data_IF_973189037051
#
_entry.id   IF_973189037051
#
_cell.length_a   1.000
_cell.length_b   1.000
_cell.length_c   1.000
_cell.angle_alpha   90.00
_cell.angle_beta   90.00
_cell.angle_gamma   90.00
#
_symmetry.space_group_name_H-M   'P 1'
#
loop_
_entity.id
_entity.type
_entity.pdbx_description
1 polymer ?
#
# COMPACT_ATOMS: atom_id res chain seq x y z
N UNK A 1 -1.22 -6.38 -19.30
CA UNK A 1 -1.49 -6.92 -17.71
C UNK A 1 -1.13 -6.45 -16.96
N UNK A 2 -0.11 -5.49 -16.75
CA UNK A 2 0.81 -4.71 -16.35
C UNK A 2 0.47 -3.89 -15.76
N UNK A 3 -0.06 -2.53 -17.04
CA UNK A 3 -0.96 -1.49 -15.87
C UNK A 3 -2.14 -2.18 -15.06
N UNK A 4 -3.00 -2.77 -15.22
CA UNK A 4 -3.94 -3.42 -14.36
C UNK A 4 -3.26 -3.60 -12.89
N UNK A 5 -2.19 -5.06 -12.86
CA UNK A 5 -1.64 -5.75 -11.85
C UNK A 5 -0.68 -4.11 -11.12
N UNK A 6 -0.40 -3.16 -11.88
CA UNK A 6 0.27 -2.00 -11.14
C UNK A 6 -0.70 -1.34 -10.26
N UNK A 7 -2.05 -0.83 -10.87
CA UNK A 7 -2.79 -0.37 -10.37
C UNK A 7 -3.44 -0.78 -9.11
N UNK A 8 -4.08 -2.05 -9.20
CA UNK A 8 -4.23 -3.18 -8.06
C UNK A 8 -3.14 -3.03 -6.94
N UNK A 9 -1.90 -3.23 -7.25
CA UNK A 9 -0.94 -2.80 -6.51
C UNK A 9 -0.47 -1.63 -5.66
N UNK A 10 -1.36 -0.98 -6.38
CA UNK A 10 -1.03 0.67 -5.44
C UNK A 10 -1.88 0.76 -4.82
N UNK A 11 -3.49 0.14 -5.45
CA UNK A 11 -4.72 0.50 -4.43
C UNK A 11 -4.49 -0.58 -3.08
N UNK A 12 -3.96 -1.58 -3.59
CA UNK A 12 -3.72 -2.40 -2.02
C UNK A 12 -2.54 -1.70 -1.28
N UNK A 13 -1.39 -1.26 -1.84
CA UNK A 13 -0.69 -0.60 -0.57
C UNK A 13 -1.59 0.57 -0.16
N UNK A 14 -1.83 1.47 -0.55
CA UNK A 14 -3.32 2.33 -0.04
C UNK A 14 -4.08 1.78 1.20
N UNK A 15 -4.12 0.63 0.97
CA UNK A 15 -5.35 0.14 1.80
C UNK A 15 -4.35 -0.38 3.12
N UNK A 16 -3.47 -1.04 2.89
CA UNK A 16 -2.46 -1.26 3.67
C UNK A 16 -2.03 0.04 4.86
N UNK A 17 -1.50 1.30 3.78
CA UNK A 17 -1.23 2.04 4.89
C UNK A 17 -2.26 2.55 5.38
N UNK A 18 -3.37 2.53 4.67
CA UNK A 18 -4.90 3.20 6.20
C UNK A 18 -4.60 1.92 7.91
N UNK A 19 -4.70 0.62 7.06
CA UNK A 19 -4.74 -0.37 8.22
C UNK A 19 -3.48 -0.36 9.02
N UNK A 20 -2.52 0.47 8.11
CA UNK A 20 -1.56 0.14 8.92
C UNK A 20 -0.82 1.46 9.88
N UNK A 21 -1.63 2.38 9.69
CA UNK A 21 -1.98 3.56 10.78
C UNK A 21 -2.79 3.39 11.49
N UNK A 22 -4.34 3.05 11.38
CA UNK A 22 -5.05 2.82 12.70
C UNK A 22 -4.96 1.39 13.77
N UNK A 23 -3.63 0.74 13.15
CA UNK A 23 -3.08 -0.61 13.90
C UNK A 23 -2.20 0.27 15.06
N UNK A 24 -0.91 1.22 14.73
CA UNK A 24 -0.37 1.90 15.12
C UNK A 24 -0.44 2.85 16.24
N UNK A 25 -1.80 3.89 15.91
CA UNK A 25 -2.49 4.67 16.46
C UNK A 25 -3.37 3.79 17.43
N UNK A 26 -3.78 2.55 17.48
CA UNK A 26 -4.66 2.01 18.29
C UNK A 26 -3.75 0.96 19.62
N UNK A 27 -2.26 0.93 18.89
CA UNK A 27 -1.40 0.02 19.55
C UNK A 27 -1.00 1.83 20.82
N UNK A 28 -1.19 2.62 20.22
CA UNK A 28 -0.47 3.84 21.30
C UNK A 28 -1.07 4.93 21.84
N UNK A 29 -2.32 4.19 21.57
CA UNK A 29 -3.71 5.50 22.07
C UNK A 29 -3.43 5.25 23.54
N UNK A 30 -3.48 6.01 23.95
CA UNK A 30 -4.62 5.79 26.05
C UNK A 30 -5.82 5.27 25.81
N UNK A 31 -5.85 4.45 26.93
CA UNK A 31 -7.54 3.80 27.31
C UNK A 31 -8.36 4.69 26.99
N UNK A 32 -8.88 5.78 27.30
CA UNK A 32 -9.71 7.08 27.19
C UNK A 32 -9.59 8.00 26.01
N UNK A 33 -8.85 7.69 25.04
CA UNK A 33 -8.72 8.29 23.79
C UNK A 33 -8.52 7.07 22.41
N UNK A 34 -9.63 6.17 22.75
CA UNK A 34 -10.15 4.97 21.27
C UNK A 34 -10.38 6.22 20.37
N UNK A 35 -10.28 6.21 19.47
CA UNK A 35 -10.80 6.93 18.37
C UNK A 35 -9.95 6.89 17.14
N UNK A 36 -10.42 7.58 15.76
CA UNK A 36 -9.66 7.41 14.59
C UNK A 36 -8.77 9.26 14.65
N UNK A 37 -7.67 9.15 15.54
CA UNK A 37 -6.72 10.68 15.90
C UNK A 37 -5.42 10.30 14.68
N UNK A 38 -5.51 11.36 13.91
CA UNK A 38 -4.43 11.00 13.25
C UNK A 38 -3.21 11.98 13.75
N UNK A 39 -2.54 11.41 14.70
CA UNK A 39 -1.55 11.75 15.45
C UNK A 39 -0.77 12.80 14.84
N UNK A 40 0.01 12.53 13.45
CA UNK A 40 0.17 13.23 12.59
C UNK A 40 0.44 13.49 10.96
N UNK A 41 -0.38 13.88 10.39
CA UNK A 41 -0.98 13.81 9.03
C UNK A 41 0.61 13.66 7.91
N UNK A 42 1.12 14.86 8.30
CA UNK A 42 2.75 14.61 7.65
C UNK A 42 3.27 13.47 7.52
N UNK A 43 3.07 13.01 9.29
CA UNK A 43 3.80 11.14 8.92
C UNK A 43 2.87 10.15 8.14
N UNK A 44 1.58 10.18 8.43
CA UNK A 44 0.56 9.62 7.88
C UNK A 44 0.29 9.33 5.69
N UNK A 45 0.92 11.41 5.74
CA UNK A 45 0.89 11.19 4.06
C UNK A 45 2.20 10.91 3.50
N UNK A 46 3.45 10.48 4.41
CA UNK A 46 4.65 9.48 4.03
C UNK A 46 4.52 8.09 4.23
N UNK A 47 3.69 7.75 5.13
CA UNK A 47 3.55 6.36 4.87
C UNK A 47 2.37 6.08 3.69
N UNK A 48 1.68 6.68 3.70
CA UNK A 48 0.85 6.35 2.26
C UNK A 48 1.24 6.64 1.14
N UNK A 49 2.32 7.63 1.00
CA UNK A 49 3.49 7.42 -0.36
C UNK A 49 4.34 5.99 -0.80
N UNK A 50 4.97 5.88 0.30
CA UNK A 50 5.28 4.78 0.42
C UNK A 50 4.95 3.51 0.30
N UNK A 51 4.11 2.83 0.88
CA UNK A 51 3.13 2.01 0.59
C UNK A 51 2.34 2.00 -0.50
N UNK A 52 2.20 2.83 -1.38
CA UNK A 52 1.84 3.43 -2.64
C UNK A 52 2.88 3.18 -3.59
N UNK A 53 3.87 3.25 -3.17
CA UNK A 53 5.18 2.85 -4.50
C UNK A 53 5.43 1.63 -4.26
N UNK A 54 5.45 1.02 -2.87
CA UNK A 54 5.70 -0.77 -3.01
C UNK A 54 5.38 -1.02 -3.64
N UNK A 55 3.88 -1.18 -2.98
CA UNK A 55 2.27 -1.73 -3.61
C UNK A 55 2.21 -1.70 -5.54
N UNK A 56 2.27 -0.30 -5.82
CA UNK A 56 2.79 -0.15 -7.16
C UNK A 56 3.98 -0.70 -7.52
N UNK A 57 5.16 -0.49 -6.95
CA UNK A 57 6.04 -0.96 -7.62
C UNK A 57 6.40 -3.13 -7.76
N UNK A 58 5.54 -3.47 -6.32
CA UNK A 58 5.35 -4.87 -6.52
C UNK A 58 4.36 -5.27 -7.88
N UNK A 59 3.43 -4.66 -7.50
CA UNK A 59 2.58 -5.01 -9.18
C UNK A 59 2.85 -5.03 -10.31
N UNK A 60 3.67 -3.81 -10.76
CA UNK A 60 4.60 -3.23 -11.94
C UNK A 60 5.55 -4.50 -12.58
N UNK A 61 6.27 -4.93 -11.25
CA UNK A 61 7.19 -6.48 -11.48
C UNK A 61 6.72 -7.21 -11.42
N UNK A 62 5.69 -7.83 -10.78
CA UNK A 62 4.65 -9.25 -11.11
C UNK A 62 4.02 -9.16 -12.66
N UNK A 63 3.62 -8.01 -12.53
CA UNK A 63 2.87 -7.66 -14.59
C UNK A 63 4.15 -7.98 -15.44
N UNK A 64 5.36 -7.64 -15.38
CA UNK A 64 6.27 -7.82 -16.03
C UNK A 64 6.74 -9.32 -15.74
N UNK A 65 7.03 -9.80 -15.17
CA UNK A 65 7.09 -10.94 -15.28
C UNK A 65 6.29 -11.74 -15.98
N UNK A 66 4.91 -11.90 -15.53
CA UNK A 66 3.91 -12.74 -16.28
C UNK A 66 3.97 -12.17 -17.98
N UNK A 67 3.68 -11.19 -18.20
CA UNK A 67 3.81 -10.84 -19.85
C UNK A 67 5.37 -11.07 -20.42
N UNK A 68 6.48 -11.31 -19.46
CA UNK A 68 7.78 -12.05 -20.14
C UNK A 68 7.41 -13.72 -20.49
N UNK A 69 6.76 -13.99 -19.42
CA UNK A 69 6.42 -15.72 -19.55
C UNK A 69 5.81 -16.32 -20.56
N UNK A 70 4.76 -14.75 -21.00
CA UNK A 70 3.55 -15.03 -22.02
C UNK A 70 3.99 -15.00 -23.00
N UNK A 71 5.46 -13.68 -23.39
CA UNK A 71 5.90 -13.84 -24.62
C UNK A 71 7.20 -15.13 -24.89
N UNK A 72 7.86 -15.91 -24.30
CA UNK A 72 8.15 -16.49 -23.63
C UNK A 72 7.71 -18.39 -24.18
N UNK A 73 6.46 -18.16 -24.94
CA UNK A 73 5.54 -19.37 -24.17
C UNK A 73 5.04 -19.46 -25.61
N UNK A 74 5.37 -18.18 -26.73
CA UNK A 74 4.94 -18.10 -28.33
C UNK A 74 5.91 -18.53 -28.87
#
# INVERSE_FOLDING_TARGET
MKKALTTVGGGIGLLFSILDSVVSYSDTAPIDEYGISIISWQFFIKKILVYILIGGGLGWLIGFIVDKLKRNKN
#
